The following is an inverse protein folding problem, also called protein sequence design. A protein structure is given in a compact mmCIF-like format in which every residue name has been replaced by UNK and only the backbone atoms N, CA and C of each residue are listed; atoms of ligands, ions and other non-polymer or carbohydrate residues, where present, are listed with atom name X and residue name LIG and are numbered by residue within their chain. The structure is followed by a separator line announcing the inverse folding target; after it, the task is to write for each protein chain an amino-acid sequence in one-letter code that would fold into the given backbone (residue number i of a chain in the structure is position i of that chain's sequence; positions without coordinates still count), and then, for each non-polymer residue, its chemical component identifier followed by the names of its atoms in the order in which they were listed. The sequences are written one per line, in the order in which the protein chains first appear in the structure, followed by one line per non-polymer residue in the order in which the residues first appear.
data_IF_813929867751
#
_entry.id   IF_813929867751
#
_cell.length_a   1.000
_cell.length_b   1.000
_cell.length_c   1.000
_cell.angle_alpha   90.00
_cell.angle_beta   90.00
_cell.angle_gamma   90.00
#
_symmetry.space_group_name_H-M   'P 1'
#
loop_
_entity.id
_entity.type
_entity.pdbx_description
1 polymer ?
#
# COMPACT_ATOMS: atom_id res chain seq x y z
N UNK A 1 1.73 10.52 -26.26
CA UNK A 1 0.34 11.11 -25.17
C UNK A 1 0.90 12.52 -24.09
N UNK A 2 1.77 11.66 -23.18
CA UNK A 2 2.41 12.90 -22.50
C UNK A 2 4.10 12.98 -22.51
N UNK A 3 4.74 11.89 -23.21
CA UNK A 3 6.14 12.21 -22.94
C UNK A 3 6.44 11.86 -21.90
N UNK A 4 7.96 12.36 -21.86
CA UNK A 4 8.37 12.97 -20.24
C UNK A 4 7.82 13.61 -19.00
N UNK A 5 7.86 12.62 -18.59
CA UNK A 5 6.68 14.13 -17.41
C UNK A 5 7.25 13.82 -16.14
N UNK A 6 6.65 14.66 -15.57
CA UNK A 6 6.72 15.00 -13.78
C UNK A 6 6.12 14.73 -12.66
N UNK A 7 5.89 13.98 -12.10
CA UNK A 7 5.33 13.10 -11.16
C UNK A 7 4.44 14.55 -9.99
N UNK A 8 5.45 15.86 -10.13
CA UNK A 8 4.97 16.90 -9.35
C UNK A 8 3.97 17.93 -10.13
N UNK A 9 3.76 17.53 -11.24
CA UNK A 9 3.36 18.47 -12.63
C UNK A 9 1.42 18.29 -12.45
N UNK A 10 0.96 19.51 -12.03
CA UNK A 10 -0.47 19.27 -11.93
C UNK A 10 -1.45 18.75 -13.07
N UNK A 11 -0.99 19.33 -14.68
CA UNK A 11 -1.49 19.04 -15.56
C UNK A 11 -1.38 17.19 -15.93
N UNK A 12 -0.44 16.81 -15.64
CA UNK A 12 -0.07 15.66 -15.71
C UNK A 12 -1.03 14.94 -14.64
N UNK A 13 -0.96 15.18 -13.28
CA UNK A 13 -1.96 14.43 -12.15
C UNK A 13 -3.46 14.77 -13.20
N UNK A 14 -3.79 15.97 -13.04
CA UNK A 14 -5.06 15.87 -13.42
C UNK A 14 -5.33 14.82 -14.49
N UNK A 15 -4.57 14.68 -15.64
CA UNK A 15 -4.59 13.75 -17.19
C UNK A 15 -4.63 12.61 -16.59
N UNK A 16 -4.12 12.25 -15.62
CA UNK A 16 -4.06 10.89 -14.56
C UNK A 16 -5.37 10.55 -14.21
N UNK A 17 -5.62 11.25 -13.76
CA UNK A 17 -6.90 11.21 -13.13
C UNK A 17 -8.42 11.41 -14.34
N UNK A 18 -8.34 12.12 -15.40
CA UNK A 18 -9.12 12.17 -16.34
C UNK A 18 -9.01 10.29 -16.83
N UNK A 19 -8.13 10.21 -17.21
CA UNK A 19 -7.71 8.81 -17.42
C UNK A 19 -8.35 7.81 -17.63
N UNK A 20 -7.79 7.49 -15.91
CA UNK A 20 -8.70 6.99 -15.02
C UNK A 20 -10.00 6.70 -14.33
N UNK A 21 -10.46 7.42 -14.33
CA UNK A 21 -12.09 7.86 -14.14
C UNK A 21 -12.93 7.79 -15.67
N UNK A 22 -12.14 7.80 -16.55
CA UNK A 22 -12.80 8.02 -18.01
C UNK A 22 -12.55 6.29 -18.54
N UNK A 23 -11.68 5.52 -17.72
CA UNK A 23 -12.26 4.02 -17.91
C UNK A 23 -12.20 3.02 -16.80
N UNK A 24 -13.03 3.68 -16.13
CA UNK A 24 -13.58 2.92 -14.79
C UNK A 24 -12.54 2.16 -13.69
N UNK A 25 -11.44 3.28 -13.63
CA UNK A 25 -10.53 2.94 -12.37
C UNK A 25 -11.41 3.69 -11.46
N UNK A 26 -11.67 3.16 -10.30
CA UNK A 26 -12.14 4.24 -9.47
C UNK A 26 -11.34 4.77 -8.02
N UNK A 27 -9.84 3.89 -8.24
CA UNK A 27 -8.97 4.84 -7.22
C UNK A 27 -7.58 4.44 -7.68
N UNK A 28 -6.51 4.95 -7.17
CA UNK A 28 -5.18 4.79 -6.97
C UNK A 28 -4.55 4.39 -5.94
N UNK A 29 -3.77 3.15 -5.91
CA UNK A 29 -2.66 2.71 -4.93
C UNK A 29 -1.39 3.82 -5.19
N UNK A 30 -1.03 4.84 -4.15
CA UNK A 30 0.25 5.57 -4.26
C UNK A 30 1.10 4.97 -3.51
N UNK A 31 1.91 4.78 -4.18
CA UNK A 31 3.53 4.48 -3.51
C UNK A 31 4.04 5.12 -2.34
N UNK A 32 4.29 4.65 -1.04
CA UNK A 32 5.10 5.26 -0.03
C UNK A 32 5.80 4.45 0.69
N UNK A 33 7.23 5.23 0.66
CA UNK A 33 8.21 4.42 1.15
C UNK A 33 9.22 4.92 2.51
N UNK A 34 8.76 6.36 2.91
CA UNK A 34 8.53 7.04 4.18
C UNK A 34 8.33 8.58 3.57
N UNK A 35 8.77 8.91 4.94
CA UNK A 35 9.27 10.32 4.55
C UNK A 35 10.00 11.01 3.93
N UNK A 36 10.00 10.71 2.47
CA UNK A 36 10.73 11.14 1.16
C UNK A 36 9.96 11.36 0.01
N UNK A 37 10.97 11.40 -1.03
CA UNK A 37 10.36 12.60 -2.16
C UNK A 37 8.85 11.91 -2.42
N UNK A 38 8.41 10.96 -2.24
CA UNK A 38 7.24 10.11 -2.89
C UNK A 38 6.11 10.65 -1.58
N UNK A 39 6.82 10.69 -0.36
CA UNK A 39 5.48 11.72 0.94
C UNK A 39 5.22 13.14 0.14
N UNK A 40 6.54 13.73 0.07
CA UNK A 40 6.24 15.12 -0.73
C UNK A 40 5.86 14.88 -2.07
N UNK A 41 5.65 14.60 -3.04
CA UNK A 41 4.98 14.65 -4.38
C UNK A 41 3.66 14.48 -3.45
N UNK A 42 3.34 13.48 -3.11
CA UNK A 42 1.81 12.84 -2.87
C UNK A 42 0.98 14.04 -1.75
N UNK A 43 1.36 14.32 -0.50
CA UNK A 43 1.17 15.81 -0.23
C UNK A 43 1.09 17.55 -0.67
N UNK A 44 2.02 17.53 -1.59
CA UNK A 44 2.44 18.76 -1.83
C UNK A 44 1.91 18.65 -3.19
N UNK A 45 1.33 17.78 -3.76
CA UNK A 45 1.49 18.14 -5.17
C UNK A 45 -0.16 17.17 -5.34
N UNK A 46 -0.23 15.47 -5.30
CA UNK A 46 -0.75 14.57 -5.61
C UNK A 46 -2.47 15.47 -5.07
N UNK A 47 -2.11 15.47 -3.84
CA UNK A 47 -3.76 15.61 -2.81
C UNK A 47 -4.65 17.29 -3.35
N UNK A 48 -3.29 18.06 -3.88
CA UNK A 48 -3.66 19.96 -4.23
C UNK A 48 -4.23 19.62 -5.89
N UNK A 49 -3.93 18.67 -6.43
CA UNK A 49 -4.11 18.14 -8.30
C UNK A 49 -5.72 18.58 -7.81
N UNK A 50 -6.62 19.50 -9.11
CA UNK A 50 -8.00 20.28 -8.95
C UNK A 50 -8.82 19.31 -8.90
N UNK A 51 -9.28 17.73 -10.27
CA UNK A 51 -9.69 16.60 -10.05
C UNK A 51 -9.50 15.38 -8.26
N UNK A 52 -8.25 15.79 -7.69
CA UNK A 52 -8.07 14.92 -6.56
C UNK A 52 -8.67 15.14 -5.09
N UNK A 53 -8.58 16.70 -5.05
CA UNK A 53 -8.97 17.69 -4.41
C UNK A 53 -10.93 17.98 -4.51
N UNK A 54 -11.29 17.87 -5.46
CA UNK A 54 -12.77 17.61 -5.76
C UNK A 54 -13.49 16.28 -5.72
N UNK A 55 -12.50 15.32 -5.64
CA UNK A 55 -12.91 13.99 -5.13
C UNK A 55 -13.40 13.03 -6.27
N UNK A 56 -13.34 13.60 -7.39
CA UNK A 56 -13.14 12.67 -8.81
C UNK A 56 -12.75 11.24 -8.56
N UNK A 57 -11.14 11.20 -7.60
CA UNK A 57 -11.30 9.97 -7.78
C UNK A 57 -10.70 9.49 -6.24
N UNK A 58 -10.28 8.36 -5.78
CA UNK A 58 -9.71 8.37 -4.23
C UNK A 58 -8.96 7.52 -4.65
N UNK A 59 -8.19 7.47 -3.51
CA UNK A 59 -6.59 6.86 -3.26
C UNK A 59 -6.69 5.97 -2.19
N UNK A 60 -5.69 5.33 -1.69
CA UNK A 60 -4.82 4.59 -0.67
C UNK A 60 -3.69 4.59 -0.60
N UNK A 61 -3.01 4.27 0.34
CA UNK A 61 -1.63 3.84 0.30
C UNK A 61 -1.09 2.49 0.09
N UNK A 62 0.08 2.37 -0.92
CA UNK A 62 0.29 1.30 -0.72
C UNK A 62 1.96 1.59 0.30
N UNK A 63 1.92 0.69 1.02
CA UNK A 63 2.99 0.84 2.05
C UNK A 63 4.35 -0.08 1.72
N UNK A 64 5.29 0.60 1.37
CA UNK A 64 6.44 -0.22 0.75
C UNK A 64 7.76 -1.11 2.32
N UNK A 65 6.86 -2.12 2.45
CA UNK A 65 7.80 -3.36 3.42
C UNK A 65 9.38 -2.93 3.36
N UNK A 66 9.72 -3.43 1.85
CA UNK A 66 10.78 -3.35 1.67
C UNK A 66 12.22 -2.06 2.37
N UNK A 67 11.24 -0.99 1.65
CA UNK A 67 12.18 0.28 1.79
C UNK A 67 11.72 0.81 3.40
N UNK A 68 10.42 0.34 4.36
CA UNK A 68 10.28 0.45 5.57
C UNK A 68 11.00 -0.13 6.65
N UNK A 69 11.17 -1.53 6.55
CA UNK A 69 10.99 -2.51 7.79
C UNK A 69 12.58 -2.80 7.39
N UNK A 70 13.26 -3.26 9.10
CA UNK A 70 14.52 -4.57 9.00
C UNK A 70 13.85 -5.79 7.92
N UNK A 71 14.54 -6.00 7.03
CA UNK A 71 14.92 -7.44 7.22
C UNK A 71 15.95 -8.14 7.95
N UNK A 72 14.58 -9.04 8.67
CA UNK A 72 15.16 -9.96 9.52
C UNK A 72 15.93 -11.20 9.27
N UNK A 73 16.07 -11.47 7.88
CA UNK A 73 16.54 -12.34 7.42
C UNK A 73 15.34 -13.97 7.07
N UNK A 74 14.18 -14.54 6.63
CA UNK A 74 13.77 -13.71 5.51
C UNK A 74 13.04 -12.62 5.36
N UNK A 75 12.44 -12.28 6.32
CA UNK A 75 11.27 -11.09 6.38
C UNK A 75 11.07 -10.31 7.17
N UNK A 76 10.29 -9.62 7.56
CA UNK A 76 9.87 -8.68 8.52
C UNK A 76 9.19 -9.52 10.43
N UNK A 77 10.34 -9.46 10.79
CA UNK A 77 10.17 -10.11 12.51
C UNK A 77 9.12 -8.53 13.00
N UNK A 78 7.90 -9.11 13.68
CA UNK A 78 7.33 -8.55 14.57
C UNK A 78 7.36 -8.56 16.00
N UNK A 79 8.35 -9.54 16.46
CA UNK A 79 9.19 -9.74 18.06
C UNK A 79 10.20 -8.12 17.57
N UNK A 80 10.77 -8.07 16.56
CA UNK A 80 11.76 -6.92 16.61
C UNK A 80 11.07 -5.84 17.65
N UNK A 81 11.48 -5.26 18.21
CA UNK A 81 10.70 -3.58 18.80
C UNK A 81 10.88 -2.56 17.46
N UNK A 82 11.98 -2.79 16.89
CA UNK A 82 12.25 -1.59 15.68
C UNK A 82 11.13 -1.52 14.47
N UNK A 83 10.93 -2.96 14.03
CA UNK A 83 10.19 -2.93 13.15
C UNK A 83 8.61 -3.08 13.78
N UNK A 84 8.35 -3.20 14.81
CA UNK A 84 6.79 -2.37 15.39
C UNK A 84 6.82 -1.21 15.64
N UNK A 85 8.09 -0.35 16.27
CA UNK A 85 8.53 0.92 16.07
C UNK A 85 8.12 2.01 14.91
N UNK A 86 8.78 1.36 13.94
CA UNK A 86 8.39 1.99 12.36
C UNK A 86 6.92 1.91 12.17
N UNK A 87 6.53 0.69 12.48
CA UNK A 87 5.04 0.69 11.64
C UNK A 87 3.91 1.22 12.78
N UNK A 88 4.16 1.36 13.51
CA UNK A 88 3.53 2.36 14.76
C UNK A 88 3.39 4.16 14.66
N UNK A 89 5.16 4.77 14.23
CA UNK A 89 5.46 5.99 13.56
C UNK A 89 4.69 6.04 12.66
N UNK A 90 5.01 5.13 11.41
CA UNK A 90 4.37 5.53 10.14
C UNK A 90 2.56 5.48 10.08
N UNK A 91 2.01 4.50 10.79
CA UNK A 91 0.67 4.65 10.84
C UNK A 91 -0.06 5.46 11.63
N UNK A 92 0.68 5.78 12.32
CA UNK A 92 0.39 7.42 13.20
C UNK A 92 0.54 8.27 12.49
N UNK A 93 1.06 8.73 11.36
CA UNK A 93 1.60 9.43 10.15
C UNK A 93 0.65 9.95 9.48
N UNK A 94 0.41 8.58 8.63
CA UNK A 94 -0.39 7.92 7.55
C UNK A 94 -2.04 8.39 8.36
N UNK A 95 -2.34 8.37 9.64
CA UNK A 95 -3.57 8.72 9.72
C UNK A 95 -3.52 10.27 10.54
N UNK A 96 -2.45 10.82 10.68
CA UNK A 96 -2.61 12.24 11.03
C UNK A 96 -2.89 12.94 9.63
N UNK A 97 -1.82 12.71 8.51
CA UNK A 97 -1.83 13.29 6.91
C UNK A 97 -2.62 12.68 5.90
N UNK A 98 -3.49 11.35 5.82
CA UNK A 98 -4.02 10.65 4.41
C UNK A 98 -4.65 10.20 5.07
N UNK A 99 -5.05 9.75 6.22
CA UNK A 99 -6.48 9.00 6.03
C UNK A 99 -7.88 9.71 6.61
N UNK A 100 -7.31 10.56 6.85
CA UNK A 100 -8.45 11.72 6.94
C UNK A 100 -8.82 12.42 5.51
N UNK A 101 -7.95 12.33 4.98
CA UNK A 101 -8.83 13.30 3.48
C UNK A 101 -10.02 12.78 2.79
N UNK A 102 -10.60 13.22 2.32
CA UNK A 102 -12.09 12.78 1.92
C UNK A 102 -12.21 12.04 0.53
N UNK A 103 -10.91 12.39 -0.14
CA UNK A 103 -10.43 11.25 -1.02
C UNK A 103 -9.73 10.30 -1.13
N UNK A 104 -9.69 10.05 0.61
CA UNK A 104 -9.03 8.93 1.05
C UNK A 104 -10.16 7.65 0.82
N UNK A 105 -9.35 6.37 0.78
CA UNK A 105 -10.36 5.32 0.17
C UNK A 105 -10.90 4.62 1.42
N UNK A 106 -12.15 4.32 1.81
CA UNK A 106 -12.17 3.34 3.42
C UNK A 106 -13.05 2.40 3.00
N UNK A 107 -13.00 1.36 3.06
CA UNK A 107 -14.03 0.20 3.38
C UNK A 107 -14.61 -0.47 4.80
N UNK A 108 -15.87 -0.11 4.53
CA UNK A 108 -16.41 -0.30 6.00
C UNK A 108 -15.87 0.59 7.26
N UNK A 109 -15.95 1.90 6.34
CA UNK A 109 -15.42 3.11 7.89
C UNK A 109 -13.94 3.19 8.01
N UNK A 110 -12.97 1.73 7.65
CA UNK A 110 -11.65 1.72 7.75
C UNK A 110 -10.95 2.12 6.67
N UNK A 111 -10.03 2.75 7.05
CA UNK A 111 -8.79 3.30 6.43
C UNK A 111 -8.32 2.26 4.98
N UNK A 112 -8.33 1.95 4.42
CA UNK A 112 -7.37 1.05 3.26
C UNK A 112 -6.03 1.81 3.22
N UNK A 113 -4.79 0.48 3.48
CA UNK A 113 -3.70 0.41 3.59
C UNK A 113 -3.33 -1.13 3.02
N UNK A 114 -2.60 -0.39 2.13
CA UNK A 114 -2.15 -2.12 0.88
C UNK A 114 -0.83 -2.22 1.48
N UNK A 115 -0.16 -3.22 1.94
CA UNK A 115 0.94 -3.59 2.32
C UNK A 115 1.72 -4.65 1.23
N UNK A 116 2.63 -3.92 0.62
CA UNK A 116 3.42 -4.86 -0.12
C UNK A 116 3.97 -5.74 0.56
N UNK A 117 4.41 -6.80 -0.48
CA UNK A 117 5.25 -7.93 -0.06
C UNK A 117 4.93 -8.31 1.92
N UNK A 118 3.29 -8.22 2.46
CA UNK A 118 3.07 -8.37 3.74
C UNK A 118 3.29 -10.12 4.09
N UNK A 119 3.14 -10.73 3.02
CA UNK A 119 3.86 -12.57 3.38
C UNK A 119 4.91 -12.73 4.20
N UNK A 120 5.41 -11.45 4.24
CA UNK A 120 6.76 -11.09 4.87
C UNK A 120 6.75 -11.46 6.26
N UNK A 121 5.45 -11.47 6.96
CA UNK A 121 5.25 -10.91 8.47
C UNK A 121 5.20 -12.19 9.30
N UNK A 122 6.19 -12.64 10.33
CA UNK A 122 6.27 -13.67 11.43
C UNK A 122 6.80 -13.08 12.17
N UNK A 123 7.10 -14.54 13.05
CA UNK A 123 7.11 -14.19 14.46
C UNK A 123 5.29 -13.84 15.51
N UNK A 124 5.93 -12.68 15.97
CA UNK A 124 4.43 -12.11 16.80
C UNK A 124 3.35 -11.60 16.25
N UNK A 125 3.03 -12.56 15.07
CA UNK A 125 1.56 -11.98 14.34
C UNK A 125 0.86 -11.07 14.85
N UNK A 126 0.14 -12.09 15.78
CA UNK A 126 -0.71 -10.70 16.48
C UNK A 126 -0.92 -9.24 16.80
N UNK A 127 0.21 -9.02 16.58
CA UNK A 127 0.95 -7.50 16.29
C UNK A 127 0.26 -7.00 15.23
N UNK A 128 0.17 -7.04 14.23
CA UNK A 128 -0.78 -7.13 13.18
C UNK A 128 -2.37 -6.67 13.02
N UNK A 129 -2.97 -7.92 13.98
CA UNK A 129 -4.21 -7.42 14.71
C UNK A 129 -4.10 -6.27 15.67
N UNK A 130 -3.49 -6.37 16.68
CA UNK A 130 -3.09 -4.61 17.57
C UNK A 130 -3.28 -3.62 16.65
N UNK A 131 -2.15 -3.36 15.70
CA UNK A 131 -1.79 -2.63 14.91
C UNK A 131 -3.53 -1.85 13.90
N UNK A 132 -4.32 -2.92 13.30
CA UNK A 132 -5.87 -2.92 12.67
C UNK A 132 -6.61 -2.47 13.31
N UNK A 133 -6.76 -2.63 14.74
CA UNK A 133 -7.29 -2.20 15.80
C UNK A 133 -7.33 -0.72 16.46
N UNK A 134 -6.28 -0.35 16.76
CA UNK A 134 -5.67 0.88 16.78
C UNK A 134 -5.69 1.98 16.04
N UNK A 135 -5.26 2.13 14.53
CA UNK A 135 -5.53 2.49 13.69
C UNK A 135 -6.59 2.42 13.05
N UNK A 136 -7.71 1.41 13.22
CA UNK A 136 -8.51 1.34 12.22
C UNK A 136 -8.49 1.11 10.80
N UNK A 137 -7.69 0.43 10.67
CA UNK A 137 -7.02 0.24 9.27
C UNK A 137 -7.76 -1.14 8.20
N UNK A 138 -8.12 -1.49 7.26
CA UNK A 138 -8.29 -2.60 5.82
C UNK A 138 -6.98 -2.66 5.70
N UNK A 139 -6.43 -3.74 5.88
CA UNK A 139 -5.04 -4.39 5.55
C UNK A 139 -5.36 -5.36 3.91
N UNK A 140 -5.29 -4.72 3.23
CA UNK A 140 -4.73 -5.46 1.87
C UNK A 140 -3.38 -6.27 1.73
N UNK A 141 -2.82 -7.22 1.27
CA UNK A 141 -1.33 -7.80 0.66
C UNK A 141 -1.14 -8.53 -0.37
N UNK A 142 -0.72 -8.47 -1.26
CA UNK A 142 0.30 -9.56 -1.83
C UNK A 142 0.73 -10.68 -1.47
N UNK A 143 -0.36 -11.97 -1.50
CA UNK A 143 0.42 -12.78 -0.79
C UNK A 143 0.36 -14.16 -2.21
N UNK A 144 0.11 -14.22 -3.55
CA UNK A 144 0.17 -14.67 -4.93
C UNK A 144 0.80 -14.39 -5.61
N UNK A 145 2.01 -13.42 -5.13
CA UNK A 145 2.56 -12.94 -6.68
C UNK A 145 3.26 -14.25 -6.95
N UNK A 146 3.33 -14.13 -8.40
CA UNK A 146 3.79 -15.51 -9.48
C UNK A 146 4.89 -15.00 -9.34
N UNK A 147 6.02 -14.34 -9.43
CA UNK A 147 7.45 -14.38 -9.67
C UNK A 147 7.87 -14.73 -7.91
N UNK A 148 7.35 -14.47 -6.78
CA UNK A 148 7.87 -14.52 -5.41
C UNK A 148 6.97 -16.05 -4.87
N UNK A 149 7.12 -17.00 -4.85
CA UNK A 149 6.95 -18.31 -3.91
C UNK A 149 7.48 -17.81 -2.99
N UNK A 150 6.20 -17.80 -1.68
CA UNK A 150 6.50 -17.28 -0.52
C UNK A 150 7.57 -18.13 0.25
N UNK A 151 6.74 -19.60 0.19
CA UNK A 151 8.08 -20.34 0.56
C UNK A 151 9.60 -20.33 0.49
N UNK A 152 10.01 -19.62 -0.75
CA UNK A 152 11.29 -19.25 -1.22
C UNK A 152 11.97 -18.42 -0.71
N UNK A 153 11.29 -16.83 -1.09
CA UNK A 153 11.55 -15.75 -0.57
C UNK A 153 11.08 -15.52 1.08
N UNK A 154 10.65 -16.06 1.69
CA UNK A 154 9.78 -16.09 2.78
C UNK A 154 10.33 -17.29 4.16
N UNK A 155 11.54 -17.61 3.62
CA UNK A 155 11.56 -19.59 4.31
C UNK A 155 11.19 -19.10 6.14
N UNK A 156 11.03 -20.18 6.29
CA UNK A 156 10.13 -20.14 8.01
C UNK A 156 9.17 -19.37 8.11
N UNK A 157 8.28 -18.67 7.35
CA UNK A 157 7.10 -18.26 7.56
C UNK A 157 5.62 -19.03 6.79
N UNK A 158 4.54 -19.51 7.45
CA UNK A 158 3.65 -20.23 6.97
C UNK A 158 2.71 -18.99 6.36
N UNK A 159 2.72 -19.51 4.99
CA UNK A 159 2.33 -18.20 4.59
C UNK A 159 0.83 -18.30 4.73
N UNK A 160 -0.06 -19.72 5.02
CA UNK A 160 -1.45 -19.41 5.50
C UNK A 160 -1.76 -18.60 6.49
N UNK A 161 -1.06 -18.57 7.75
CA UNK A 161 -1.17 -17.78 8.97
C UNK A 161 -0.66 -16.36 8.44
N UNK A 162 0.14 -16.11 7.54
CA UNK A 162 0.90 -14.28 7.41
C UNK A 162 -0.87 -13.74 6.43
N UNK A 163 -1.05 -15.08 5.39
CA UNK A 163 -2.71 -14.65 4.70
C UNK A 163 -4.18 -14.33 5.46
N UNK A 164 -4.13 -14.71 7.06
CA UNK A 164 -5.19 -14.50 7.57
C UNK A 164 -4.84 -13.20 8.09
N UNK A 165 -3.95 -12.47 8.76
CA UNK A 165 -3.91 -11.02 8.90
C UNK A 165 -4.43 -10.37 8.16
N UNK A 166 -4.61 -10.00 7.19
CA UNK A 166 -5.61 -9.44 5.62
C UNK A 166 -6.41 -9.32 5.78
N UNK A 167 -7.31 -8.23 5.51
CA UNK A 167 -8.55 -8.29 5.49
C UNK A 167 -9.56 -8.67 3.96
N UNK A 168 -8.24 -8.78 2.85
CA UNK A 168 -8.22 -8.88 1.60
C UNK A 168 -6.79 -9.40 0.80
N UNK A 169 -6.11 -10.13 0.35
CA UNK A 169 -5.35 -10.56 -0.59
C UNK A 169 -5.68 -10.47 -2.33
N UNK A 170 -4.27 -10.21 -2.58
CA UNK A 170 -4.58 -9.80 -4.10
C UNK A 170 -3.38 -10.65 -4.55
N UNK A 171 -3.02 -11.31 -6.22
CA UNK A 171 -2.09 -11.45 -6.78
C UNK A 171 -0.95 -10.60 -6.62
N UNK A 172 -1.35 -9.22 -7.12
CA UNK A 172 -0.89 -8.18 -7.72
C UNK A 172 -0.14 -8.00 -8.78
N UNK A 173 -0.28 -8.95 -9.65
CA UNK A 173 -0.37 -9.40 -10.88
C UNK A 173 -1.28 -8.74 -11.42
N UNK A 174 -0.88 -7.02 -12.45
CA UNK A 174 -1.85 -6.66 -13.52
C UNK A 174 -1.38 -8.38 -14.19
N UNK A 175 -2.84 -7.86 -15.25
CA UNK A 175 -2.84 -8.77 -16.54
C UNK A 175 -1.40 -8.70 -17.19
N UNK A 176 -0.56 -10.35 -17.06
CA UNK A 176 0.53 -10.36 -17.18
C UNK A 176 0.17 -11.59 -18.17
N UNK A 177 0.69 -11.24 -19.64
CA UNK A 177 -0.08 -11.99 -20.79
C UNK A 177 0.45 -13.65 -20.62
N UNK A 178 1.22 -13.82 -20.15
CA UNK A 178 1.74 -15.57 -19.70
C UNK A 178 0.48 -16.10 -19.35
N UNK A 179 -0.11 -15.80 -18.47
CA UNK A 179 -1.51 -16.40 -17.62
C UNK A 179 -2.58 -16.23 -18.29
N UNK A 180 -2.76 -16.14 -19.71
CA UNK A 180 -3.67 -15.76 -20.98
C UNK A 180 -3.34 -16.42 -21.69
N UNK A 181 -2.59 -17.67 -21.83
CA UNK A 181 -2.38 -18.99 -22.71
C UNK A 181 -2.98 -19.64 -22.37
N UNK A 182 -4.43 -20.45 -23.50
CA UNK A 182 -4.92 -21.46 -22.97
C UNK A 182 -4.42 -22.79 -22.98
#
# INVERSE_FOLDING_TARGET
MLGEYLSKDEVVLNKHVDWATGHGIDFFLINWSGLDYQDEALMGYFLNAELVRDGDIKFAILYETIWRLKDSKPGWNLSDPMNIGILEKDLLYLQQHYFKHPSYLRIDNKSLLYVYEGKGFFSDISQVKNLKEKYNVFLVSDHAHPLANPEDVFRGVEWGEAAKLFDALTPMAGLHDDFMVP
#
